data_IF_589018817156
#
_entry.id   IF_589018817156
#
_cell.length_a   1.000
_cell.length_b   1.000
_cell.length_c   1.000
_cell.angle_alpha   90.00
_cell.angle_beta   90.00
_cell.angle_gamma   90.00
#
_symmetry.space_group_name_H-M   'P 1'
#
loop_
_entity.id
_entity.type
_entity.pdbx_description
1 polymer ?
#
# COMPACT_ATOMS: atom_id res chain seq x y z
N UNK A 1 3.14 -12.72 -2.53
CA UNK A 1 2.33 -13.51 -2.60
C UNK A 1 0.90 -12.95 -1.29
N UNK A 2 1.04 -12.86 -0.25
CA UNK A 2 0.60 -12.29 0.94
C UNK A 2 -0.93 -11.13 0.83
N UNK A 3 -0.09 -10.33 0.03
CA UNK A 3 -0.90 -9.08 -0.44
C UNK A 3 -1.58 -9.29 -2.11
N UNK A 4 -1.43 -10.66 -2.34
CA UNK A 4 -2.02 -10.95 -3.87
C UNK A 4 -3.29 -11.93 -3.29
N UNK A 5 -3.20 -12.82 -2.27
CA UNK A 5 -4.16 -13.09 -1.55
C UNK A 5 -5.10 -12.56 -0.98
N UNK A 6 -4.88 -11.29 -0.48
CA UNK A 6 -5.67 -10.44 0.69
C UNK A 6 -6.62 -9.47 -1.04
N UNK A 7 -6.28 -9.46 -1.62
CA UNK A 7 -7.05 -8.52 -2.95
C UNK A 7 -7.73 -9.59 -3.31
N UNK A 8 -7.63 -10.93 -3.56
CA UNK A 8 -8.23 -11.64 -4.16
C UNK A 8 -9.45 -12.12 -3.39
N UNK A 9 -9.02 -12.38 -2.24
CA UNK A 9 -10.06 -12.42 -1.12
C UNK A 9 -11.25 -11.19 -0.95
N UNK A 10 -10.45 -9.85 -1.32
CA UNK A 10 -11.50 -8.66 -1.43
C UNK A 10 -12.46 -8.73 -2.73
N UNK A 11 -11.31 -9.24 -4.16
CA UNK A 11 -12.19 -9.32 -5.32
C UNK A 11 -13.45 -10.50 -5.53
N UNK A 12 -13.24 -11.25 -4.80
CA UNK A 12 -14.21 -12.57 -4.70
C UNK A 12 -15.39 -12.62 -3.61
N UNK A 13 -14.79 -12.45 -2.45
CA UNK A 13 -15.98 -12.13 -1.46
C UNK A 13 -15.87 -13.61 -0.73
N UNK A 14 -15.48 -14.92 -1.53
CA UNK A 14 -15.64 -15.98 -1.13
C UNK A 14 -15.03 -16.35 -0.26
N UNK A 15 -14.04 -15.90 0.79
CA UNK A 15 -13.51 -16.33 2.22
C UNK A 15 -14.48 -15.76 3.14
N UNK A 16 -15.91 -15.38 3.19
CA UNK A 16 -16.43 -14.40 3.80
C UNK A 16 -17.60 -15.44 4.12
N UNK A 17 -17.99 -15.07 5.49
CA UNK A 17 -19.34 -15.99 5.82
C UNK A 17 -20.38 -15.46 5.02
N UNK A 18 -21.82 -16.20 5.06
CA UNK A 18 -23.09 -15.37 4.17
C UNK A 18 -23.32 -14.08 4.38
N UNK A 19 -23.46 -13.32 5.97
CA UNK A 19 -24.05 -12.45 6.06
C UNK A 19 -23.08 -11.25 5.46
N UNK A 20 -21.61 -11.82 5.98
CA UNK A 20 -20.59 -10.85 5.19
C UNK A 20 -20.51 -10.77 3.78
N UNK A 21 -20.72 -12.35 3.02
CA UNK A 21 -20.95 -11.85 2.17
C UNK A 21 -21.99 -11.32 1.05
N UNK A 22 -23.08 -11.64 2.14
CA UNK A 22 -24.24 -10.05 1.26
C UNK A 22 -23.75 -8.52 1.18
N UNK A 23 -23.26 -8.26 2.48
CA UNK A 23 -22.40 -6.87 2.72
C UNK A 23 -21.42 -6.90 1.33
N UNK A 24 -20.68 -7.57 1.23
CA UNK A 24 -19.51 -7.43 0.42
C UNK A 24 -20.02 -7.28 -0.91
N UNK A 25 -20.67 -7.61 -1.39
CA UNK A 25 -21.16 -7.46 -2.66
C UNK A 25 -21.97 -5.99 -2.95
N UNK A 26 -22.03 -5.32 -1.70
CA UNK A 26 -22.39 -3.77 -1.88
C UNK A 26 -21.52 -3.04 -1.60
N UNK A 27 -20.06 -3.61 -1.08
CA UNK A 27 -18.46 -2.58 -0.96
C UNK A 27 -17.68 -3.59 -1.22
N UNK A 28 -17.37 -4.01 -2.37
CA UNK A 28 -16.85 -4.65 -2.87
C UNK A 28 -15.41 -3.69 -3.35
N UNK A 29 -15.72 -3.03 -4.26
CA UNK A 29 -15.24 -2.24 -5.10
C UNK A 29 -14.65 -0.89 -4.15
N UNK A 30 -15.06 -0.39 -2.98
CA UNK A 30 -14.42 0.34 -2.32
C UNK A 30 -13.54 -0.58 -1.58
N UNK A 31 -13.99 -1.47 -0.56
CA UNK A 31 -13.31 -1.92 0.14
C UNK A 31 -12.06 -2.71 -0.67
N UNK A 32 -11.84 -3.22 -2.20
CA UNK A 32 -10.73 -3.39 -2.71
C UNK A 32 -9.79 -2.24 -2.74
N UNK A 33 -10.95 -1.30 -3.90
CA UNK A 33 -10.14 -0.18 -4.02
C UNK A 33 -8.80 0.51 -2.69
N UNK A 34 -9.79 0.52 -1.08
CA UNK A 34 -8.83 0.46 -0.52
C UNK A 34 -7.49 -0.04 0.09
N UNK A 35 -7.73 -1.29 -0.10
CA UNK A 35 -6.76 -2.23 0.20
C UNK A 35 -5.50 -2.60 -0.80
N UNK A 36 -5.82 -1.98 -2.38
CA UNK A 36 -5.29 -1.74 -3.32
C UNK A 36 -4.31 -0.28 -2.69
N UNK A 37 -5.06 0.96 -2.24
CA UNK A 37 -4.18 1.90 -2.49
C UNK A 37 -3.01 1.74 -1.25
N UNK A 38 -3.64 0.75 -0.30
CA UNK A 38 -3.11 0.77 0.67
C UNK A 38 -1.43 0.09 0.86
N UNK A 39 -1.77 -1.36 -0.01
CA UNK A 39 -0.86 -1.85 -0.12
C UNK A 39 0.12 -1.48 -1.77
N UNK A 40 -0.47 -1.08 -2.43
CA UNK A 40 0.50 -0.60 -3.81
C UNK A 40 0.90 1.10 -3.44
N UNK A 41 0.97 1.40 -2.55
CA UNK A 41 0.99 3.34 -2.35
C UNK A 41 2.19 3.07 -1.29
N UNK A 42 1.77 1.91 0.45
CA UNK A 42 1.77 2.61 1.44
C UNK A 42 1.68 3.56 1.96
N UNK A 43 0.39 4.11 1.80
CA UNK A 43 0.14 5.59 2.73
C UNK A 43 -0.42 5.13 3.76
N UNK A 44 -0.31 6.32 4.79
CA UNK A 44 -1.07 6.16 6.07
C UNK A 44 -2.44 6.10 6.46
N UNK A 45 -3.15 5.28 6.89
CA UNK A 45 -4.64 5.00 6.73
C UNK A 45 -5.47 6.26 7.35
N UNK A 46 -4.59 7.53 8.01
CA UNK A 46 -5.21 8.77 7.93
C UNK A 46 -5.12 9.50 6.81
N UNK A 47 -4.24 9.63 5.56
CA UNK A 47 -4.13 9.89 4.33
C UNK A 47 -4.98 9.44 3.50
N UNK A 48 -5.19 8.57 3.92
CA UNK A 48 -6.41 7.50 3.13
C UNK A 48 -7.57 8.17 3.02
N UNK A 49 -7.86 8.29 4.26
CA UNK A 49 -9.54 8.47 4.73
C UNK A 49 -9.69 10.23 4.46
N UNK A 50 -8.38 10.77 4.08
CA UNK A 50 -8.26 12.38 4.36
C UNK A 50 -8.75 12.56 2.89
N UNK A 51 -8.44 11.94 1.58
CA UNK A 51 -8.65 11.74 0.17
C UNK A 51 -10.23 12.66 -0.01
N UNK A 52 -9.87 13.40 -1.12
CA UNK A 52 -10.94 14.06 -1.34
C UNK A 52 -11.11 13.37 -3.17
N UNK A 53 -12.28 13.63 -3.65
CA UNK A 53 -12.14 13.55 -5.19
C UNK A 53 -11.50 14.40 -6.14
N UNK A 54 -11.62 15.43 -5.49
CA UNK A 54 -10.56 16.88 -6.17
C UNK A 54 -9.32 16.35 -6.14
N UNK A 55 -8.75 15.86 -4.93
CA UNK A 55 -7.46 15.79 -4.48
C UNK A 55 -6.69 14.59 -5.57
N UNK A 56 -7.48 13.64 -6.55
CA UNK A 56 -6.60 12.69 -7.70
C UNK A 56 -6.51 13.79 -9.19
N UNK A 57 -5.05 13.90 -9.20
CA UNK A 57 -5.02 14.06 -10.76
C UNK A 57 -4.78 13.21 -11.80
N UNK A 58 -5.99 12.66 -12.44
CA UNK A 58 -6.54 11.83 -13.32
C UNK A 58 -4.96 11.75 -14.52
N UNK A 59 -4.60 12.83 -14.92
CA UNK A 59 -3.86 13.50 -15.95
C UNK A 59 -2.36 12.98 -15.88
N UNK A 60 -1.69 13.33 -14.63
CA UNK A 60 -0.89 13.22 -13.99
C UNK A 60 -0.67 11.95 -13.00
N UNK A 61 -1.85 10.92 -13.07
CA UNK A 61 -1.93 9.51 -12.25
C UNK A 61 -1.67 9.41 -10.82
N UNK A 62 -1.68 10.88 -10.06
CA UNK A 62 -1.63 11.33 -8.83
C UNK A 62 -2.47 11.57 -7.58
N UNK A 63 -2.24 11.27 -6.90
CA UNK A 63 -3.25 11.73 -5.83
C UNK A 63 -2.21 12.17 -4.44
N UNK A 64 -2.73 14.02 -4.31
CA UNK A 64 -2.54 14.57 -3.36
C UNK A 64 -2.82 14.03 -1.87
N UNK A 65 -2.35 14.06 -0.97
CA UNK A 65 -2.35 13.74 0.24
C UNK A 65 -1.77 14.49 1.87
N UNK A 66 -2.16 14.77 2.97
CA UNK A 66 -1.69 15.47 3.75
C UNK A 66 -1.27 14.72 5.19
N UNK A 67 -0.04 14.95 4.83
CA UNK A 67 1.36 14.34 5.51
C UNK A 67 0.73 14.20 7.44
N UNK A 68 1.30 13.58 8.16
CA UNK A 68 1.50 14.26 9.39
C UNK A 68 2.04 15.89 9.54
N UNK A 69 1.49 16.31 10.20
CA UNK A 69 1.56 17.86 10.52
C UNK A 69 1.48 18.81 9.75
N UNK A 70 0.51 18.44 8.70
CA UNK A 70 -0.09 19.44 7.57
C UNK A 70 0.43 19.59 6.14
N UNK A 71 1.85 18.91 5.87
CA UNK A 71 2.01 19.19 4.79
C UNK A 71 1.55 18.56 3.52
N UNK A 72 1.75 18.96 1.94
CA UNK A 72 1.07 18.42 1.51
C UNK A 72 1.86 17.32 0.65
N UNK A 73 1.62 16.25 -0.07
CA UNK A 73 2.67 15.41 -0.62
C UNK A 73 1.45 14.91 -2.01
N UNK A 74 2.38 14.50 -3.16
CA UNK A 74 2.09 13.77 -4.16
C UNK A 74 2.62 12.12 -4.63
N UNK A 75 1.22 11.52 -3.74
CA UNK A 75 1.51 9.98 -4.34
C UNK A 75 1.38 9.63 -5.81
N UNK A 76 2.15 9.22 -6.15
CA UNK A 76 2.27 8.25 -8.03
C UNK A 76 1.23 7.01 -7.54
N UNK A 77 0.23 7.01 -8.98
CA UNK A 77 -0.36 5.76 -8.89
C UNK A 77 0.27 5.14 -10.41
N UNK A 78 0.10 3.71 -10.68
CA UNK A 78 -0.04 3.17 -11.13
C UNK A 78 -1.28 3.35 -12.62
N UNK A 79 -1.06 2.70 -13.44
CA UNK A 79 -2.65 2.46 -14.53
C UNK A 79 -3.79 2.01 -13.68
N UNK A 80 -3.01 0.54 -12.92
CA UNK A 80 -3.78 -0.59 -12.29
C UNK A 80 -4.75 -0.10 -11.47
N UNK A 81 -3.94 1.25 -10.52
CA UNK A 81 -4.73 1.99 -9.38
C UNK A 81 -5.69 2.87 -9.86
N UNK A 82 -5.25 3.67 -10.85
CA UNK A 82 -5.71 4.41 -11.42
C UNK A 82 -7.46 3.90 -11.96
N UNK A 83 -7.63 2.52 -12.08
CA UNK A 83 -8.52 2.11 -13.36
C UNK A 83 -9.16 1.39 -12.15
N UNK A 84 -8.88 1.00 -10.78
CA UNK A 84 -9.18 0.27 -9.45
C UNK A 84 -10.13 1.42 -9.11
N UNK A 85 -9.85 2.55 -9.03
CA UNK A 85 -10.20 4.34 -8.33
C UNK A 85 -11.48 4.57 -9.54
N UNK A 86 -11.33 4.28 -10.30
CA UNK A 86 -12.81 4.50 -11.69
C UNK A 86 -13.58 3.62 -11.55
N UNK A 87 -13.63 2.17 -11.51
CA UNK A 87 -14.37 1.53 -11.44
C UNK A 87 -14.84 1.87 -10.29
N UNK A 88 -14.13 1.98 -8.76
CA UNK A 88 -14.61 2.19 -7.91
C UNK A 88 -15.99 3.65 -7.57
N UNK A 89 -15.79 4.85 -8.16
CA UNK A 89 -16.09 5.85 -8.37
C UNK A 89 -17.25 5.64 -9.12
N UNK A 90 -17.42 4.99 -10.39
CA UNK A 90 -18.43 4.58 -11.50
C UNK A 90 -19.26 4.08 -11.26
N UNK A 91 -18.82 2.99 -10.48
CA UNK A 91 -20.12 1.98 -10.20
C UNK A 91 -20.56 1.72 -8.48
N UNK A 92 -19.81 2.16 -7.74
CA UNK A 92 -20.36 1.96 -6.51
C UNK A 92 -20.28 3.28 -5.77
N UNK A 93 -19.56 3.93 -6.00
CA UNK A 93 -19.48 5.33 -5.06
C UNK A 93 -20.66 6.31 -5.64
N UNK A 94 -20.84 6.50 -7.06
CA UNK A 94 -21.80 7.45 -7.56
C UNK A 94 -23.34 7.30 -7.06
N UNK A 95 -23.41 6.12 -6.34
CA UNK A 95 -24.84 5.38 -5.96
C UNK A 95 -25.18 5.95 -4.90
N UNK A 96 -23.98 6.52 -3.90
CA UNK A 96 -24.32 7.16 -2.94
C UNK A 96 -24.68 8.47 -2.43
N UNK A 97 -23.84 9.32 -2.99
CA UNK A 97 -24.17 10.66 -2.98
C UNK A 97 -23.11 11.80 -3.59
N UNK A 98 -23.69 12.60 -4.78
CA UNK A 98 -22.93 13.33 -5.02
C UNK A 98 -22.39 14.99 -4.59
N UNK A 99 -22.90 14.87 -3.64
CA UNK A 99 -22.65 16.00 -2.38
C UNK A 99 -21.21 16.10 -1.92
N UNK A 100 -20.93 14.75 -1.35
CA UNK A 100 -19.90 14.53 -0.52
C UNK A 100 -18.59 14.21 -1.56
N UNK A 101 -17.98 15.18 -1.15
CA UNK A 101 -16.07 15.25 -1.64
C UNK A 101 -15.58 13.96 -0.88
N UNK A 102 -15.86 13.13 -0.19
CA UNK A 102 -14.77 12.06 0.29
C UNK A 102 -14.59 11.09 -0.91
N UNK A 103 -13.25 10.50 -1.60
CA UNK A 103 -13.43 9.91 -1.78
C UNK A 103 -13.98 8.31 -1.20
N UNK A 104 -13.86 8.18 -0.24
CA UNK A 104 -14.31 7.07 0.35
C UNK A 104 -15.51 7.16 1.77
N UNK A 105 -16.78 6.59 1.13
CA UNK A 105 -17.73 6.96 1.85
C UNK A 105 -18.37 5.32 2.94
N UNK A 106 -18.80 6.03 3.82
CA UNK A 106 -19.61 4.56 4.59
C UNK A 106 -20.96 4.32 3.55
N UNK A 107 -20.97 2.87 3.91
CA UNK A 107 -22.03 2.17 3.38
C UNK A 107 -23.31 2.00 4.44
N UNK A 108 -23.06 2.48 5.36
CA UNK A 108 -23.85 2.83 6.91
C UNK A 108 -24.74 4.26 6.74
N UNK A 109 -26.21 3.76 7.06
CA UNK A 109 -27.38 4.94 7.36
C UNK A 109 -27.34 5.53 6.12
N UNK A 110 -28.06 6.68 5.77
CA UNK A 110 -28.60 7.39 4.97
C UNK A 110 -27.72 8.61 4.50
N UNK A 111 -26.56 9.02 5.59
CA UNK A 111 -25.90 10.25 4.93
C UNK A 111 -24.18 10.00 4.51
N UNK A 112 -24.07 8.79 4.48
CA UNK A 112 -22.94 8.46 3.30
C UNK A 112 -21.62 9.19 3.92
N UNK A 113 -21.12 9.72 5.39
CA UNK A 113 -20.40 10.40 5.68
C UNK A 113 -18.90 9.61 5.58
N UNK A 114 -18.29 10.51 5.28
CA UNK A 114 -16.08 9.85 4.78
C UNK A 114 -16.28 8.87 6.01
N UNK A 115 -15.65 7.97 5.37
CA UNK A 115 -15.25 6.42 6.28
C UNK A 115 -14.01 7.62 7.25
N UNK A 116 -14.17 6.40 7.98
CA UNK A 116 -13.21 6.87 9.88
C UNK A 116 -12.08 6.13 9.31
N UNK A 117 -10.99 6.25 10.30
CA UNK A 117 -9.75 5.23 10.46
C UNK A 117 -10.53 3.90 10.69
N UNK A 118 -10.62 3.73 11.85
CA UNK A 118 -11.69 3.17 12.45
C UNK A 118 -12.05 1.82 11.49
N UNK A 119 -12.97 2.19 10.63
CA UNK A 119 -13.52 1.78 9.56
C UNK A 119 -12.45 1.03 8.66
N UNK A 120 -11.91 1.58 8.37
CA UNK A 120 -10.59 1.40 7.38
C UNK A 120 -10.06 0.04 8.14
N UNK A 121 -9.40 0.40 9.59
CA UNK A 121 -8.92 -0.66 10.13
C UNK A 121 -9.68 -2.36 9.90
N UNK A 122 -10.77 -1.93 10.25
CA UNK A 122 -12.18 -3.46 10.54
C UNK A 122 -12.08 -3.82 9.18
N UNK A 123 -11.84 -3.09 7.95
CA UNK A 123 -12.10 -3.55 6.78
C UNK A 123 -10.77 -4.33 6.50
N UNK A 124 -9.95 -3.63 6.72
CA UNK A 124 -8.21 -4.49 6.83
C UNK A 124 -8.50 -5.72 7.41
N UNK A 125 -8.95 -5.63 8.62
CA UNK A 125 -9.19 -6.72 9.57
C UNK A 125 -9.98 -7.95 9.47
N UNK A 126 -10.80 -7.60 8.31
CA UNK A 126 -12.26 -8.45 7.65
C UNK A 126 -11.37 -9.73 6.66
N UNK A 127 -10.68 -8.84 5.90
CA UNK A 127 -10.29 -9.27 4.65
C UNK A 127 -8.89 -10.27 5.54
N UNK A 128 -8.09 -10.11 6.40
CA UNK A 128 -6.37 -10.21 6.76
C UNK A 128 -7.21 -11.62 7.45
N UNK A 129 -8.86 -11.74 8.30
CA UNK A 129 -8.96 -13.16 9.02
C UNK A 129 -9.18 -14.11 7.98
N UNK A 130 -9.68 -13.22 6.61
CA UNK A 130 -10.33 -14.69 5.30
C UNK A 130 -8.77 -15.26 5.14
N UNK A 131 -7.56 -14.75 5.12
CA UNK A 131 -6.67 -15.47 4.43
C UNK A 131 -5.87 -16.23 5.31
N UNK A 132 -5.88 -17.65 4.71
CA UNK A 132 -4.98 -18.63 5.85
C UNK A 132 -3.81 -18.56 6.42
N UNK A 133 -3.24 -17.52 5.33
CA UNK A 133 -1.47 -17.06 5.81
C UNK A 133 -1.04 -16.14 6.78
N UNK A 134 -1.67 -15.13 7.12
CA UNK A 134 -1.87 -13.92 7.51
C UNK A 134 -2.12 -14.57 9.09
N UNK A 135 -1.51 -13.94 10.21
CA UNK A 135 -2.16 -13.86 11.70
C UNK A 135 -2.91 -12.91 12.15
N UNK A 136 -2.46 -11.45 11.42
CA UNK A 136 -3.11 -10.23 12.22
C UNK A 136 -2.90 -9.28 11.23
N UNK A 137 -3.55 -8.97 10.24
CA UNK A 137 -3.19 -7.78 9.41
C UNK A 137 -3.68 -6.83 9.32
N UNK A 138 -3.31 -5.53 9.74
CA UNK A 138 -3.24 -3.76 9.65
C UNK A 138 -2.62 -3.14 8.68
N UNK A 139 -3.58 -2.14 8.88
CA UNK A 139 -3.00 -0.69 7.75
C UNK A 139 -1.61 -0.43 8.07
N UNK A 140 -0.79 -0.41 9.16
CA UNK A 140 0.45 -0.40 9.65
C UNK A 140 1.37 -1.58 8.48
N UNK A 141 0.23 -2.59 8.92
CA UNK A 141 1.41 -3.67 8.17
C UNK A 141 1.43 -3.92 6.81
N UNK A 142 0.40 -3.60 6.14
CA UNK A 142 0.55 -3.40 4.65
C UNK A 142 1.08 -2.62 4.12
N UNK A 143 1.66 -1.17 5.10
CA UNK A 143 2.55 -0.10 4.95
C UNK A 143 3.94 -0.66 4.78
N UNK A 144 4.18 -1.50 6.17
CA UNK A 144 5.56 -1.80 6.05
C UNK A 144 5.81 -3.16 5.20
N UNK A 145 4.98 -3.76 5.12
CA UNK A 145 4.90 -4.86 3.72
C UNK A 145 5.53 -4.49 2.23
N UNK A 146 5.01 -2.79 2.17
CA UNK A 146 4.95 -1.89 0.69
C UNK A 146 6.52 -1.53 0.49
N UNK A 147 6.90 -1.29 2.31
CA UNK A 147 8.34 -0.48 2.47
C UNK A 147 9.24 -1.53 1.73
N UNK A 148 9.02 -2.93 3.06
CA UNK A 148 9.82 -4.12 2.59
C UNK A 148 10.27 -4.60 0.74
N UNK A 149 8.98 -4.87 0.36
CA UNK A 149 8.91 -5.62 -1.06
C UNK A 149 9.71 -4.15 -1.66
N UNK A 150 9.65 -2.77 -1.63
CA UNK A 150 10.13 -1.92 -2.12
C UNK A 150 11.79 -1.62 -2.09
N UNK A 151 12.32 -2.06 -0.69
CA UNK A 151 13.54 -2.48 -0.39
C UNK A 151 14.01 -3.14 -0.81
N UNK A 152 13.58 -4.62 -1.00
CA UNK A 152 14.10 -5.81 -1.71
C UNK A 152 14.04 -5.10 -3.34
N UNK A 153 13.59 -4.57 -3.77
CA UNK A 153 13.39 -4.33 -5.75
C UNK A 153 14.18 -3.42 -5.76
N UNK A 154 14.39 -2.25 -5.03
CA UNK A 154 15.38 -1.38 -5.14
C UNK A 154 16.88 -0.86 -4.64
N UNK A 155 16.71 -1.98 -3.66
CA UNK A 155 18.09 -1.83 -2.70
C UNK A 155 18.07 -0.81 -1.99
N UNK A 156 17.34 0.47 -1.91
CA UNK A 156 17.61 1.61 -1.84
C UNK A 156 16.43 2.68 -0.74
N UNK A 157 17.31 2.60 0.28
CA UNK A 157 16.61 3.13 1.52
C UNK A 157 15.90 4.47 1.44
N UNK A 158 17.05 5.08 0.90
CA UNK A 158 16.66 6.66 0.73
C UNK A 158 15.11 6.55 -0.27
N UNK A 159 14.97 5.82 -1.36
CA UNK A 159 13.68 5.95 -1.68
C UNK A 159 12.18 5.25 -1.18
N UNK A 160 12.75 4.40 -0.22
CA UNK A 160 12.10 3.73 0.72
C UNK A 160 11.19 4.76 2.14
N UNK A 161 12.11 5.50 2.21
CA UNK A 161 12.02 6.60 3.28
C UNK A 161 10.88 7.80 2.78
N UNK A 162 11.20 8.34 0.97
CA UNK A 162 10.88 9.67 0.54
C UNK A 162 9.23 8.74 0.41
N UNK A 163 9.14 7.43 0.00
CA UNK A 163 7.96 6.91 -1.13
C UNK A 163 6.70 6.83 0.51
N UNK A 164 7.17 6.21 2.10
CA UNK A 164 6.58 6.26 3.08
C UNK A 164 6.57 7.34 3.77
N UNK A 165 7.54 8.68 3.21
CA UNK A 165 7.20 9.84 3.85
C UNK A 165 7.28 10.33 5.11
N UNK A 166 8.92 9.55 5.64
CA UNK A 166 8.77 9.12 7.07
C UNK A 166 10.41 10.74 6.99
N UNK A 167 10.04 11.24 7.77
CA UNK A 167 11.00 12.70 8.37
C UNK A 167 12.20 11.87 8.57
N UNK A 168 12.82 10.73 9.39
CA UNK A 168 13.90 10.75 9.54
C UNK A 168 14.32 9.17 9.00
N UNK A 169 15.53 9.29 8.48
CA UNK A 169 16.25 7.87 7.94
C UNK A 169 16.33 7.02 8.87
N UNK A 170 16.48 7.08 10.00
CA UNK A 170 17.05 6.21 11.05
C UNK A 170 15.52 4.92 11.37
N UNK A 171 14.17 5.81 11.45
CA UNK A 171 13.01 4.70 11.35
C UNK A 171 12.89 4.04 10.25
N UNK A 172 13.68 4.37 9.35
CA UNK A 172 13.71 3.22 7.65
C UNK A 172 14.84 2.51 7.66
N UNK A 173 16.08 2.80 8.17
CA UNK A 173 17.15 2.07 8.31
C UNK A 173 17.06 1.03 9.37
N UNK A 174 16.38 1.09 10.21
CA UNK A 174 16.61 0.27 11.48
C UNK A 174 15.49 -0.85 10.89
N UNK A 175 14.40 -0.88 10.36
CA UNK A 175 13.42 -1.33 9.58
C UNK A 175 13.79 -2.35 8.81
N UNK A 176 14.82 -1.97 8.10
CA UNK A 176 14.54 -2.63 6.43
C UNK A 176 15.94 -2.85 6.07
N UNK A 177 17.08 -2.35 7.13
CA UNK A 177 18.83 -3.02 7.02
C UNK A 177 18.88 -3.97 8.08
N UNK A 178 18.49 -4.32 8.62
CA UNK A 178 18.26 -5.25 9.84
C UNK A 178 19.33 -7.02 9.20
N UNK A 179 19.74 -6.54 8.38
CA UNK A 179 20.39 -8.37 7.81
C UNK A 179 21.74 -7.44 7.74
N UNK A 180 22.65 -7.89 8.91
CA UNK A 180 24.40 -8.27 8.85
C UNK A 180 24.74 -9.06 7.86
N UNK A 181 24.10 -9.87 7.56
CA UNK A 181 24.15 -11.09 6.53
C UNK A 181 24.41 -10.65 5.39
N UNK A 182 23.08 -9.54 4.80
CA UNK A 182 23.17 -9.53 3.35
C UNK A 182 23.73 -8.54 2.58
N UNK A 183 24.50 -7.36 4.07
CA UNK A 183 25.10 -6.37 3.84
C UNK A 183 26.81 -7.27 3.77
N UNK A 184 27.40 -8.28 4.42
CA UNK A 184 28.57 -8.56 4.34
C UNK A 184 28.82 -9.18 2.64
N UNK A 185 27.23 -10.07 2.24
CA UNK A 185 27.17 -10.63 0.91
C UNK A 185 27.42 -9.84 0.04
N UNK A 186 26.53 -8.70 -0.20
CA UNK A 186 26.58 -7.78 -1.20
C UNK A 186 28.01 -6.93 -0.95
N UNK A 187 28.90 -6.48 0.06
CA UNK A 187 30.56 -6.14 0.18
C UNK A 187 31.34 -7.17 -0.82
N UNK A 188 31.24 -8.75 -0.88
CA UNK A 188 31.61 -9.27 -1.44
C UNK A 188 31.46 -9.74 -2.88
N UNK A 189 29.61 -9.77 -3.07
CA UNK A 189 29.62 -9.66 -4.82
C UNK A 189 30.12 -8.37 -5.03
N UNK A 190 29.97 -6.93 -4.35
CA UNK A 190 30.91 -5.91 -5.40
C UNK A 190 32.03 -6.26 -5.04
N UNK A 191 33.11 -6.70 -4.39
CA UNK A 191 34.48 -6.75 -4.18
C UNK A 191 34.78 -7.97 -5.13
N UNK A 192 34.00 -8.57 -5.52
CA UNK A 192 34.16 -9.87 -6.71
C UNK A 192 33.97 -9.36 -8.04
N UNK A 193 33.10 -8.60 -8.38
CA UNK A 193 33.15 -7.67 -9.79
C UNK A 193 34.01 -6.70 -9.80
N UNK A 194 34.56 -6.10 -8.83
CA UNK A 194 35.90 -5.55 -8.83
C UNK A 194 37.33 -6.03 -9.26
N UNK A 195 37.19 -7.53 -8.97
CA UNK A 195 38.63 -8.26 -8.85
C UNK A 195 38.26 -8.76 -10.00
N UNK A 196 38.01 -8.63 -10.98
CA UNK A 196 37.96 -9.50 -12.69
C UNK A 196 39.39 -11.00 -12.33
N UNK A 197 38.97 -11.96 -12.47
CA UNK A 197 39.85 -12.80 -12.59
C UNK A 197 41.16 -12.89 -13.83
N UNK A 198 40.90 -12.18 -14.66
CA UNK A 198 41.82 -11.79 -15.49
C UNK A 198 42.92 -10.82 -15.81
N UNK A 199 42.86 -10.00 -14.30
CA UNK A 199 43.81 -9.55 -13.89
C UNK A 199 45.11 -9.82 -12.67
N UNK A 200 44.64 -11.31 -12.08
CA UNK A 200 45.46 -12.02 -11.35
C UNK A 200 45.89 -13.34 -11.83
N UNK A 201 47.07 -13.12 -11.84
CA UNK A 201 48.20 -14.21 -12.52
C UNK A 201 49.06 -14.54 -11.40
N UNK A 202 49.26 -15.66 -10.15
CA UNK A 202 50.22 -15.96 -9.03
C UNK A 202 51.51 -16.15 -9.74
N UNK A 203 51.46 -16.38 -11.23
CA UNK A 203 52.54 -17.09 -11.98
C UNK A 203 53.57 -15.45 -12.14
N UNK A 204 53.57 -14.38 -11.96
CA UNK A 204 53.80 -13.39 -12.53
C UNK A 204 54.23 -12.20 -10.98
N UNK A 205 54.54 -13.09 -9.91
CA UNK A 205 54.64 -12.09 -8.66
C UNK A 205 55.97 -12.75 -8.03
#
# INVERSE_FOLDING_TARGET
>A
EEFSELLDGAASGDALDEKKRSYAKRTNLRDYAILALLSGTGMRVSELVGIDLDDIDWKKMKVKVIRKGGSEDLISLNEELVQILQDYIQFERKSYDDSQRALFLSSRGTDHNRLTVRSVERIVEKYGKSTVALKKISPHSLRRGFGTELYKSSHDVYLVQQALGHSDIKVTAEHYIDDSESVSERISEFSSGLLSPSSYNPKKI
#
